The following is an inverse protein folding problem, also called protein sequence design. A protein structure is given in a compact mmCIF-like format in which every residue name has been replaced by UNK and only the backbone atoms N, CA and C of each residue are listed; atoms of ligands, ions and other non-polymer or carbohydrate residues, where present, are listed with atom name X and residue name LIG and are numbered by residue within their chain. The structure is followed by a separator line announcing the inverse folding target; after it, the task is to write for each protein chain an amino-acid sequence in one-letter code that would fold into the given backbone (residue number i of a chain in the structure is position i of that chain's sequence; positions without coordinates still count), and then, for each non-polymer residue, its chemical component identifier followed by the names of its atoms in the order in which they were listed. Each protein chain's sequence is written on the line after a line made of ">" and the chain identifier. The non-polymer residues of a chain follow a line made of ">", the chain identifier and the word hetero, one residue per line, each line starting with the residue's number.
data_IF_606069759459
#
_entry.id   IF_606069759459
#
_cell.length_a   1.000
_cell.length_b   1.000
_cell.length_c   1.000
_cell.angle_alpha   90.00
_cell.angle_beta   90.00
_cell.angle_gamma   90.00
#
_symmetry.space_group_name_H-M   'P 1'
#
loop_
_entity.id
_entity.type
_entity.pdbx_description
1 polymer ?
#
# COMPACT_ATOMS: atom_id res chain seq x y z
N UNK A 1 7.10 -4.09 -17.82
CA UNK A 1 5.99 -3.55 -18.22
C UNK A 1 4.36 -3.95 -17.80
N UNK A 2 4.46 -3.07 -16.15
CA UNK A 2 3.58 -3.01 -15.36
C UNK A 2 2.49 -2.30 -15.70
N UNK A 3 1.02 -3.02 -16.75
CA UNK A 3 0.42 -2.35 -16.96
C UNK A 3 -0.82 -2.55 -15.47
N UNK A 4 -0.73 -2.12 -14.74
CA UNK A 4 -1.69 -2.10 -13.39
C UNK A 4 -2.36 -2.91 -12.38
N UNK A 5 -2.14 -3.73 -13.76
CA UNK A 5 -3.16 -5.40 -13.19
C UNK A 5 -1.89 -6.71 -12.91
N UNK A 6 -1.97 -6.57 -11.67
CA UNK A 6 -0.97 -8.02 -11.16
C UNK A 6 -1.96 -9.30 -11.89
N UNK A 7 -2.22 -9.63 -12.60
CA UNK A 7 -2.68 -11.15 -13.65
C UNK A 7 -2.46 -12.23 -13.13
N UNK A 8 -1.57 -12.11 -12.79
CA UNK A 8 -0.90 -13.64 -11.74
C UNK A 8 -2.42 -13.68 -10.40
N UNK A 9 -1.35 -12.78 -9.80
CA UNK A 9 -2.11 -12.53 -8.19
C UNK A 9 -3.54 -12.42 -8.03
N UNK A 10 -4.03 -11.90 -9.12
CA UNK A 10 -5.74 -11.57 -9.70
C UNK A 10 -6.19 -13.69 -9.92
N UNK A 11 -5.58 -14.52 -10.55
CA UNK A 11 -5.21 -15.48 -10.86
C UNK A 11 -5.36 -16.49 -9.88
N UNK A 12 -4.18 -16.00 -9.05
CA UNK A 12 -3.97 -16.97 -7.83
C UNK A 12 -4.91 -16.51 -6.73
N UNK A 13 -5.56 -15.21 -7.04
CA UNK A 13 -6.80 -14.93 -5.96
C UNK A 13 -8.66 -16.08 -6.19
N UNK A 14 -8.60 -16.11 -7.23
CA UNK A 14 -9.56 -16.54 -8.05
C UNK A 14 -9.71 -18.12 -7.96
N UNK A 15 -8.80 -18.67 -7.93
CA UNK A 15 -8.76 -20.00 -7.62
C UNK A 15 -9.14 -20.51 -6.32
N UNK A 16 -10.19 -21.63 -6.07
CA UNK A 16 -10.88 -22.19 -5.04
C UNK A 16 -10.15 -22.85 -3.87
N UNK A 17 -10.05 -22.22 -3.32
CA UNK A 17 -8.41 -22.54 -1.96
C UNK A 17 -8.93 -23.92 -1.18
N UNK A 18 -8.47 -24.69 -2.06
CA UNK A 18 -8.24 -26.41 -1.15
C UNK A 18 -7.86 -26.06 0.45
N UNK A 19 -8.49 -25.92 1.45
CA UNK A 19 -8.26 -26.10 2.88
C UNK A 19 -6.86 -26.73 3.45
N UNK A 20 -5.69 -25.66 2.73
CA UNK A 20 -4.92 -25.74 3.43
C UNK A 20 -5.01 -25.58 4.94
N UNK A 21 -3.97 -26.20 5.67
CA UNK A 21 -3.76 -26.03 7.04
C UNK A 21 -3.32 -24.70 7.92
N UNK A 22 -3.87 -23.78 8.22
CA UNK A 22 -3.51 -22.81 9.08
C UNK A 22 -2.16 -22.42 9.10
N UNK A 23 -1.12 -22.00 8.24
CA UNK A 23 -0.32 -21.18 8.66
C UNK A 23 -0.45 -19.71 9.26
N UNK A 24 0.13 -19.89 10.93
CA UNK A 24 -0.49 -18.88 11.65
C UNK A 24 0.18 -17.33 11.26
N UNK A 25 1.01 -17.11 9.70
CA UNK A 25 1.85 -16.03 9.22
C UNK A 25 0.58 -15.39 8.23
N UNK A 26 -0.53 -14.77 8.08
CA UNK A 26 -1.22 -14.08 7.07
C UNK A 26 -0.36 -13.39 6.45
N UNK A 27 0.68 -14.13 5.00
CA UNK A 27 1.40 -13.93 4.27
C UNK A 27 -0.06 -12.89 3.52
N UNK A 28 -0.16 -11.27 3.84
CA UNK A 28 -1.03 -10.39 3.08
C UNK A 28 -0.78 -10.57 1.93
N UNK A 29 -1.54 -11.50 1.04
CA UNK A 29 -1.80 -11.56 -0.58
C UNK A 29 -3.23 -10.82 -0.51
N UNK A 30 -2.85 -9.46 -0.15
CA UNK A 30 -3.74 -8.25 -1.34
C UNK A 30 -3.14 -8.29 -3.07
N UNK A 31 -3.96 -8.97 -3.57
CA UNK A 31 -4.03 -8.95 -5.12
C UNK A 31 -4.16 -7.52 -5.70
N UNK A 32 -4.21 -6.34 -4.87
CA UNK A 32 -4.46 -5.53 -5.67
C UNK A 32 -2.78 -4.66 -5.86
N UNK A 33 -3.22 -3.95 -6.53
CA UNK A 33 -2.05 -3.22 -6.69
C UNK A 33 -2.03 -1.50 -6.30
N UNK A 34 -0.97 -0.84 -6.30
CA UNK A 34 -0.79 0.53 -6.04
C UNK A 34 -2.28 1.61 -6.60
N UNK A 35 -2.49 0.63 -7.84
CA UNK A 35 -2.48 1.26 -8.94
C UNK A 35 -4.31 1.57 -8.79
N UNK A 36 -4.74 -0.15 -8.49
CA UNK A 36 -6.17 -0.09 -7.44
C UNK A 36 -6.53 0.27 -6.11
N UNK A 37 -5.60 0.71 -5.50
CA UNK A 37 -5.90 0.46 -3.89
C UNK A 37 -6.22 2.19 -4.03
N UNK A 38 -5.26 3.38 -5.02
CA UNK A 38 -5.76 4.83 -5.26
C UNK A 38 -6.74 4.66 -6.12
N UNK A 39 -7.41 4.08 -7.12
CA UNK A 39 -8.89 4.38 -7.12
C UNK A 39 -9.70 3.85 -6.22
N UNK A 40 -9.80 2.69 -5.69
CA UNK A 40 -10.34 2.65 -4.30
C UNK A 40 -10.57 3.68 -3.72
N UNK A 41 -9.36 4.43 -2.99
CA UNK A 41 -9.33 5.46 -1.91
C UNK A 41 -9.80 6.51 -2.01
N UNK A 42 -9.94 7.09 -3.90
CA UNK A 42 -10.07 8.16 -4.29
C UNK A 42 -11.58 8.38 -4.72
N UNK A 43 -12.00 7.52 -5.80
CA UNK A 43 -13.06 7.69 -6.26
C UNK A 43 -14.18 6.55 -5.84
N UNK A 44 -13.96 5.57 -5.05
CA UNK A 44 -15.16 4.58 -4.53
C UNK A 44 -15.37 4.85 -2.79
N UNK A 45 -16.99 4.94 -2.77
CA UNK A 45 -17.27 4.69 -1.31
C UNK A 45 -16.46 3.49 -0.36
N UNK A 46 -16.85 4.15 0.87
CA UNK A 46 -16.18 2.76 1.57
C UNK A 46 -17.29 1.83 2.02
N UNK A 47 -18.04 0.74 1.07
CA UNK A 47 -18.90 0.11 1.20
C UNK A 47 -18.82 -1.05 2.40
N UNK A 48 -20.15 -1.80 2.44
CA UNK A 48 -20.48 -2.62 3.34
C UNK A 48 -20.32 -4.26 2.76
N UNK A 49 -20.87 -4.77 3.79
CA UNK A 49 -19.75 -6.28 3.61
C UNK A 49 -20.31 -6.66 1.90
N UNK A 50 -21.87 -6.02 1.36
CA UNK A 50 -22.25 -6.42 0.27
C UNK A 50 -22.09 -6.01 -1.09
N UNK A 51 -21.36 -5.07 -0.58
CA UNK A 51 -20.87 -4.10 -1.40
C UNK A 51 -19.44 -4.41 -2.51
N UNK A 52 -18.91 -5.33 -1.96
CA UNK A 52 -17.40 -6.04 -2.16
C UNK A 52 -17.29 -6.64 -4.19
N UNK A 53 -18.23 -7.09 -4.36
CA UNK A 53 -18.03 -7.27 -5.55
C UNK A 53 -18.95 -6.12 -6.69
N UNK A 54 -19.75 -5.79 -6.37
CA UNK A 54 -20.31 -4.38 -6.84
C UNK A 54 -19.32 -3.28 -7.21
N UNK A 55 -18.28 -3.39 -6.16
CA UNK A 55 -17.12 -2.55 -6.31
C UNK A 55 -16.18 -2.96 -7.28
N UNK A 56 -15.88 -3.82 -7.73
CA UNK A 56 -14.90 -4.19 -8.41
C UNK A 56 -14.92 -3.99 -9.53
N UNK A 57 -16.26 -3.55 -10.35
CA UNK A 57 -16.06 -3.13 -11.34
C UNK A 57 -15.50 -1.99 -11.81
N UNK A 58 -16.55 -1.21 -11.27
CA UNK A 58 -15.82 1.24 -10.77
C UNK A 58 -14.42 0.84 -10.74
N UNK A 59 -13.61 0.30 -9.83
CA UNK A 59 -12.54 -0.45 -9.51
C UNK A 59 -11.48 -0.39 -10.74
N UNK A 60 -12.09 -1.44 -10.98
CA UNK A 60 -11.03 -1.50 -12.73
C UNK A 60 -11.15 -0.41 -13.33
N UNK A 61 -12.29 0.07 -13.72
CA UNK A 61 -12.64 1.05 -14.27
C UNK A 61 -11.87 2.37 -14.20
N UNK A 62 -11.91 2.87 -13.03
CA UNK A 62 -10.64 3.95 -12.49
C UNK A 62 -9.82 3.39 -12.51
N UNK A 63 -9.12 2.47 -12.54
CA UNK A 63 -7.73 1.89 -12.17
C UNK A 63 -7.34 1.91 -13.68
N UNK A 64 -7.76 1.50 -14.95
CA UNK A 64 -7.39 1.94 -16.57
C UNK A 64 -7.27 3.34 -16.47
N UNK A 65 -8.41 4.16 -16.27
CA UNK A 65 -8.39 5.78 -16.49
C UNK A 65 -7.36 6.11 -15.81
N UNK A 66 -6.97 6.41 -14.28
CA UNK A 66 -5.42 6.39 -13.59
C UNK A 66 -4.74 6.22 -14.49
N UNK A 67 -4.24 5.09 -14.73
CA UNK A 67 -3.08 4.18 -15.49
C UNK A 67 -3.05 5.06 -17.04
N UNK A 68 -4.07 5.14 -17.72
CA UNK A 68 -4.40 6.00 -18.77
C UNK A 68 -3.49 7.99 -18.98
N UNK A 69 -4.38 8.48 -17.62
CA UNK A 69 -4.43 10.03 -17.45
C UNK A 69 -3.14 10.40 -16.74
N UNK A 70 -2.68 9.10 -15.65
CA UNK A 70 -1.29 9.69 -14.74
C UNK A 70 -0.29 9.00 -14.85
N UNK A 71 0.69 9.59 -14.52
CA UNK A 71 2.18 8.82 -14.99
C UNK A 71 2.06 7.99 -13.46
N UNK A 72 2.79 6.64 -13.56
CA UNK A 72 3.73 6.51 -12.27
C UNK A 72 3.81 7.52 -10.79
N UNK A 73 4.43 8.52 -11.43
CA UNK A 73 5.03 9.45 -9.81
C UNK A 73 3.76 9.77 -9.76
N UNK A 74 2.60 10.57 -10.14
CA UNK A 74 0.95 10.92 -9.85
C UNK A 74 0.82 10.17 -9.37
N UNK A 75 0.53 8.80 -9.37
CA UNK A 75 -0.31 7.81 -8.94
C UNK A 75 0.26 7.42 -7.69
N UNK A 76 2.01 7.11 -7.68
CA UNK A 76 2.44 7.49 -6.01
C UNK A 76 2.35 8.50 -5.53
N UNK A 77 2.29 9.44 -5.86
CA UNK A 77 1.97 11.11 -4.80
C UNK A 77 0.81 10.51 -4.36
N UNK A 78 -0.65 10.45 -5.12
CA UNK A 78 -1.92 10.43 -4.47
C UNK A 78 -2.02 9.44 -3.25
N UNK A 79 -1.71 8.22 -4.45
CA UNK A 79 -1.86 7.13 -2.99
C UNK A 79 -0.84 7.38 -1.67
N UNK A 80 0.43 7.93 -1.61
CA UNK A 80 0.96 8.74 -0.34
C UNK A 80 0.42 9.35 0.58
N UNK A 81 -0.50 10.28 0.02
CA UNK A 81 -1.59 11.27 0.63
C UNK A 81 -2.95 10.73 0.83
N UNK A 82 -3.73 9.49 0.19
CA UNK A 82 -4.96 9.32 0.81
C UNK A 82 -4.78 7.55 1.45
N UNK A 83 -3.61 6.98 1.63
CA UNK A 83 -3.58 5.74 2.20
C UNK A 83 -3.89 5.76 3.73
N UNK A 84 -4.85 4.81 4.71
CA UNK A 84 -4.62 4.94 5.92
C UNK A 84 -3.54 4.52 6.29
N UNK A 85 -2.85 5.25 7.12
CA UNK A 85 -1.81 5.04 7.66
C UNK A 85 -1.94 4.63 9.36
N UNK A 86 -3.05 4.34 9.70
CA UNK A 86 -3.49 4.51 10.98
C UNK A 86 -4.92 4.66 11.60
N UNK A 87 -5.14 3.99 12.48
CA UNK A 87 -6.82 4.24 13.01
C UNK A 87 -7.50 5.91 12.64
N UNK A 88 -8.05 6.21 11.47
CA UNK A 88 -8.65 7.43 11.14
C UNK A 88 -7.62 8.54 10.40
N UNK A 89 -6.07 7.70 10.24
CA UNK A 89 -4.66 8.87 9.79
C UNK A 89 -4.99 8.34 8.36
N UNK A 90 -4.82 9.42 7.75
CA UNK A 90 -4.56 9.11 6.29
C UNK A 90 -3.60 9.93 5.70
N UNK A 91 -2.45 9.53 4.57
CA UNK A 91 -1.34 9.97 4.48
C UNK A 91 -0.25 9.94 4.99
N UNK A 92 0.94 9.89 4.41
CA UNK A 92 2.27 9.98 5.16
C UNK A 92 2.90 11.35 6.19
N UNK A 93 2.14 12.59 5.33
CA UNK A 93 2.85 13.24 6.29
C UNK A 93 2.03 13.48 7.21
N UNK A 94 0.54 13.03 7.61
CA UNK A 94 -0.25 12.88 8.94
C UNK A 94 0.30 11.78 9.84
N UNK A 95 0.79 10.94 9.16
CA UNK A 95 1.16 9.65 9.82
C UNK A 95 2.39 10.11 10.63
N UNK A 96 3.71 10.57 9.61
CA UNK A 96 4.94 11.07 10.45
C UNK A 96 4.45 12.29 11.59
N UNK A 97 3.74 13.19 11.36
CA UNK A 97 3.00 13.94 12.47
C UNK A 97 2.49 13.28 13.48
N UNK A 98 1.60 12.05 13.41
CA UNK A 98 1.23 11.20 14.42
C UNK A 98 1.76 10.20 15.43
N UNK A 99 3.01 9.40 14.54
CA UNK A 99 4.00 8.95 15.32
C UNK A 99 5.42 9.30 15.54
N UNK A 100 5.92 10.18 15.38
CA UNK A 100 7.16 10.64 15.19
C UNK A 100 7.02 12.65 15.40
N UNK A 101 5.70 13.33 15.33
CA UNK A 101 5.80 14.18 15.50
C UNK A 101 6.85 15.52 14.83
N UNK A 102 6.79 15.30 13.34
CA UNK A 102 7.71 15.54 12.80
C UNK A 102 7.20 15.32 10.97
N UNK A 103 7.51 16.20 10.12
CA UNK A 103 6.97 15.95 9.03
C UNK A 103 7.39 15.04 7.96
N UNK A 104 6.83 14.93 7.33
CA UNK A 104 7.26 13.19 6.64
C UNK A 104 8.49 13.79 5.69
N UNK A 105 8.80 15.01 5.10
CA UNK A 105 10.26 15.42 4.72
C UNK A 105 11.20 14.23 5.96
N UNK A 106 11.28 15.07 6.93
CA UNK A 106 12.11 14.47 8.15
C UNK A 106 12.22 13.31 8.39
N UNK A 107 11.03 12.44 7.96
CA UNK A 107 11.48 11.35 8.55
C UNK A 107 12.57 10.45 8.37
N UNK A 108 13.30 9.62 8.75
CA UNK A 108 14.80 8.97 8.89
C UNK A 108 14.18 7.42 8.17
N UNK A 109 15.08 7.26 7.64
CA UNK A 109 14.78 5.73 6.40
C UNK A 109 14.24 4.83 7.64
N UNK A 110 14.26 4.45 8.84
CA UNK A 110 13.94 3.70 9.28
C UNK A 110 12.22 3.79 9.75
N UNK A 111 12.05 5.10 9.94
CA UNK A 111 10.76 5.59 10.29
C UNK A 111 9.35 5.57 9.35
N UNK A 112 10.35 6.01 8.02
CA UNK A 112 9.62 5.71 6.87
C UNK A 112 9.10 4.12 6.72
N UNK A 113 10.03 3.08 6.95
CA UNK A 113 9.86 1.67 6.62
C UNK A 113 8.91 1.28 8.31
N UNK A 114 9.07 1.62 9.06
CA UNK A 114 7.70 1.60 10.58
C UNK A 114 6.34 1.73 9.33
N UNK A 115 6.27 2.88 9.35
CA UNK A 115 5.07 3.62 8.33
C UNK A 115 4.67 2.24 7.71
N UNK A 116 4.99 2.35 6.65
CA UNK A 116 5.04 1.08 5.34
C UNK A 116 4.84 -0.07 5.99
N UNK A 117 5.17 -0.89 6.77
CA UNK A 117 5.05 -1.64 7.54
C UNK A 117 3.92 -1.88 8.15
N UNK A 118 2.89 -0.98 8.52
CA UNK A 118 1.87 -0.93 8.84
C UNK A 118 1.09 -0.90 7.88
N UNK A 119 1.18 -0.61 6.26
CA UNK A 119 -0.08 -0.36 5.45
C UNK A 119 -1.01 -1.90 5.09
N UNK A 120 -0.57 -3.11 5.45
CA UNK A 120 -1.39 -3.92 4.88
C UNK A 120 -2.39 -4.25 6.35
N UNK A 121 -2.41 -3.53 7.34
CA UNK A 121 -3.54 -3.49 8.14
C UNK A 121 -3.38 -2.53 9.22
N UNK A 122 -3.75 -1.07 8.55
CA UNK A 122 -2.71 -0.05 9.41
C UNK A 122 -3.60 0.14 10.88
N UNK A 123 -5.06 -0.47 10.85
CA UNK A 123 -5.99 -0.27 12.13
C UNK A 123 -5.39 -1.44 13.05
N UNK A 124 -4.83 -2.45 13.02
CA UNK A 124 -3.98 -3.25 13.69
C UNK A 124 -2.15 -3.10 13.95
N UNK A 125 -1.74 -2.85 13.21
CA UNK A 125 -0.09 -2.54 13.05
C UNK A 125 0.49 -1.21 13.07
N UNK A 126 0.66 -0.78 14.22
CA UNK A 126 0.99 0.50 14.44
C UNK A 126 2.12 1.20 14.21
N UNK A 127 3.01 1.76 13.77
CA UNK A 127 4.14 2.48 13.77
C UNK A 127 4.63 2.69 15.80
N UNK A 128 3.98 3.51 16.27
CA UNK A 128 3.91 3.88 17.70
C UNK A 128 2.60 3.69 18.18
N UNK A 129 2.31 2.84 19.62
CA UNK A 129 3.36 2.73 20.12
C UNK A 129 3.37 0.90 18.69
N UNK A 130 5.16 0.54 18.85
CA UNK A 130 5.47 -0.13 18.33
C UNK A 130 5.00 -1.68 17.97
N UNK A 131 4.01 -2.14 17.02
CA UNK A 131 3.62 -3.47 17.10
C UNK A 131 4.81 -4.46 16.99
N UNK A 132 4.09 -5.58 17.16
CA UNK A 132 5.24 -7.21 16.38
C UNK A 132 5.34 -7.13 15.25
N UNK A 133 3.68 -7.10 14.59
CA UNK A 133 4.44 -6.99 12.77
C UNK A 133 5.48 -6.15 12.63
N UNK A 134 4.69 -4.88 12.87
CA UNK A 134 6.18 -3.94 12.28
C UNK A 134 7.71 -3.88 12.78
N UNK A 135 7.60 -4.28 13.96
CA UNK A 135 9.25 -4.94 15.02
C UNK A 135 9.47 -5.61 13.61
N UNK A 136 9.03 -6.79 13.28
CA UNK A 136 9.41 -7.55 12.57
C UNK A 136 9.32 -7.61 10.76
N UNK A 137 8.80 -6.55 10.52
CA UNK A 137 8.58 -6.54 8.86
C UNK A 137 9.33 -5.12 8.25
N UNK A 138 9.89 -3.98 9.28
CA UNK A 138 10.43 -2.46 8.85
C UNK A 138 12.07 -3.14 8.66
N UNK A 139 12.84 -4.03 9.39
CA UNK A 139 13.91 -4.28 8.91
C UNK A 139 14.00 -5.03 7.20
N UNK A 140 13.09 -5.56 7.16
CA UNK A 140 12.97 -5.90 5.70
C UNK A 140 12.89 -5.10 4.85
N UNK A 141 11.79 -4.07 4.96
CA UNK A 141 11.77 -2.99 4.10
C UNK A 141 12.88 -2.60 3.96
N UNK A 142 13.89 -2.28 5.24
CA UNK A 142 14.94 -1.10 5.06
C UNK A 142 16.12 -1.93 4.01
N UNK A 143 15.96 -3.17 4.10
CA UNK A 143 17.26 -4.04 3.14
C UNK A 143 16.91 -3.40 1.70
N UNK A 144 15.26 -3.91 1.34
CA UNK A 144 14.58 -3.82 0.18
C UNK A 144 14.61 -2.61 -0.31
N UNK A 145 14.44 -1.14 0.51
CA UNK A 145 15.00 0.25 0.15
C UNK A 145 16.65 0.36 -0.44
N UNK A 146 17.48 -0.36 0.43
CA UNK A 146 18.41 -0.27 -0.17
C UNK A 146 18.64 -1.47 -1.40
N UNK A 147 18.35 -2.04 -1.82
CA UNK A 147 18.17 -3.26 -2.80
C UNK A 147 17.92 -2.47 -4.01
N UNK A 148 16.91 -1.50 -4.34
CA UNK A 148 16.31 -0.21 -4.92
C UNK A 148 17.18 0.60 -4.94
N UNK A 149 17.68 1.41 -4.53
CA UNK A 149 18.34 2.74 -4.68
C UNK A 149 19.50 2.73 -5.48
N UNK A 150 20.37 1.77 -6.05
CA UNK A 150 20.42 2.10 -7.46
C UNK A 150 19.45 1.64 -8.69
N UNK A 151 18.55 1.63 -8.48
CA UNK A 151 17.81 1.07 -9.95
C UNK A 151 17.14 2.57 -10.55
N UNK A 152 17.36 2.62 -12.00
CA UNK A 152 16.85 3.52 -12.56
C UNK A 152 15.95 4.11 -12.47
N UNK A 153 14.69 3.08 -12.54
CA UNK A 153 13.03 3.51 -12.70
C UNK A 153 13.24 3.90 -11.30
N UNK A 154 13.34 3.55 -10.26
CA UNK A 154 13.25 4.24 -8.81
C UNK A 154 13.86 5.45 -8.62
N UNK A 155 15.17 6.25 -9.10
CA UNK A 155 15.36 6.87 -9.63
C UNK A 155 14.39 8.23 -10.30
N UNK A 156 14.19 7.64 -11.66
CA UNK A 156 13.31 8.17 -12.77
C UNK A 156 11.95 8.85 -12.02
N UNK A 157 11.38 7.95 -10.81
CA UNK A 157 10.03 8.40 -10.32
C UNK A 157 10.69 9.34 -9.12
N UNK A 158 11.96 9.55 -8.40
CA UNK A 158 12.21 10.28 -7.42
C UNK A 158 12.83 11.74 -7.92
N UNK A 159 13.58 11.88 -9.01
CA UNK A 159 13.57 13.08 -9.82
C UNK A 159 12.88 13.84 -9.52
N UNK A 160 12.91 15.14 -9.05
CA UNK A 160 11.72 16.28 -9.54
C UNK A 160 11.45 16.90 -11.08
#
# INVERSE_FOLDING_TARGET
>A
DHSGFDWDAIEKSLRPKKKKKKSKIPIGGGASTITQQTAKNVFLWQGGRYDKYIRKIPEVYFTFLIEWVWGKKRILEVYLNVIETGPGCFGVEAAAQHYFHKSAKNLSRSEAAMIVAGFPNPKKFTARPMTRRVSWRYPQILREMNNIEGDEDVRALLKN
#
